data_IF_781154508279
#
_entry.id   IF_781154508279
#
_cell.length_a   1.000
_cell.length_b   1.000
_cell.length_c   1.000
_cell.angle_alpha   90.00
_cell.angle_beta   90.00
_cell.angle_gamma   90.00
#
_symmetry.space_group_name_H-M   'P 1'
#
loop_
_entity.id
_entity.type
_entity.pdbx_description
1 polymer ?
#
# COMPACT_ATOMS: atom_id res chain seq x y z
N UNK A 1 18.93 -6.09 -15.76
CA UNK A 1 18.08 -7.27 -14.77
C UNK A 1 16.82 -6.66 -14.01
N UNK A 2 15.40 -6.54 -14.29
CA UNK A 2 14.60 -5.47 -13.45
C UNK A 2 13.89 -6.16 -11.97
N UNK A 3 14.44 -6.29 -11.20
CA UNK A 3 14.25 -6.56 -10.22
C UNK A 3 12.08 -6.60 -9.80
N UNK A 4 11.73 -7.54 -10.05
CA UNK A 4 9.97 -7.41 -9.58
C UNK A 4 9.47 -6.95 -8.05
N UNK A 5 10.72 -6.93 -7.36
CA UNK A 5 10.29 -6.99 -6.31
C UNK A 5 9.93 -5.83 -5.42
N UNK A 6 9.78 -4.70 -6.54
CA UNK A 6 9.57 -3.17 -6.16
C UNK A 6 8.35 -2.79 -5.92
N UNK A 7 7.34 -3.65 -6.93
CA UNK A 7 5.70 -3.21 -7.13
C UNK A 7 5.16 -3.31 -5.59
N UNK A 8 4.93 -4.12 -4.51
CA UNK A 8 4.74 -4.10 -3.43
C UNK A 8 5.12 -3.03 -2.20
N UNK A 9 5.88 -2.14 -2.96
CA UNK A 9 6.35 -0.83 -1.69
C UNK A 9 5.90 0.39 -2.41
N UNK A 10 5.37 0.21 -3.09
CA UNK A 10 5.04 1.80 -3.72
C UNK A 10 6.18 2.81 -4.77
N UNK A 11 5.45 4.05 -5.05
CA UNK A 11 6.22 4.38 -6.07
C UNK A 11 6.01 6.03 -5.52
N UNK A 12 7.08 7.04 -6.07
CA UNK A 12 6.98 8.61 -6.13
C UNK A 12 7.24 8.91 -7.63
N UNK A 13 6.22 10.16 -7.89
CA UNK A 13 6.74 10.60 -9.06
C UNK A 13 7.53 12.29 -8.78
N UNK A 14 8.09 12.44 -9.19
CA UNK A 14 9.10 13.84 -8.90
C UNK A 14 10.00 14.48 -10.08
N UNK A 15 10.04 15.56 -10.00
CA UNK A 15 9.71 16.81 -11.09
C UNK A 15 11.36 17.04 -10.61
N UNK A 16 12.66 16.76 -11.57
CA UNK A 16 13.60 17.90 -10.62
C UNK A 16 13.89 18.45 -11.81
N UNK A 17 14.21 19.84 -10.97
CA UNK A 17 14.94 21.00 -11.66
C UNK A 17 16.28 21.23 -11.76
N UNK A 18 16.78 20.20 -12.98
CA UNK A 18 18.03 20.77 -13.38
C UNK A 18 18.90 21.09 -14.28
N UNK A 19 19.53 21.57 -14.53
CA UNK A 19 20.47 22.52 -15.28
C UNK A 19 20.82 21.42 -16.26
N UNK A 20 21.36 20.32 -15.75
CA UNK A 20 22.17 19.14 -16.74
C UNK A 20 21.30 18.12 -15.84
N UNK A 21 20.52 17.15 -16.96
CA UNK A 21 19.85 16.26 -16.50
C UNK A 21 20.76 14.94 -16.44
N UNK A 22 21.60 14.99 -17.55
CA UNK A 22 22.81 14.17 -17.83
C UNK A 22 23.84 13.50 -16.45
N UNK A 23 23.89 14.91 -15.88
CA UNK A 23 24.60 14.47 -14.21
C UNK A 23 23.62 14.00 -13.03
N UNK A 24 22.71 14.93 -13.28
CA UNK A 24 21.78 13.55 -12.18
C UNK A 24 21.10 12.53 -12.17
N UNK A 25 21.54 11.90 -13.82
CA UNK A 25 20.51 10.80 -13.75
C UNK A 25 22.40 9.68 -14.02
N UNK A 26 23.61 10.48 -14.04
CA UNK A 26 24.86 9.68 -13.68
C UNK A 26 24.79 9.38 -11.83
N UNK A 27 24.83 10.60 -11.48
CA UNK A 27 24.47 10.47 -9.88
C UNK A 27 23.35 9.35 -9.62
N UNK A 28 22.12 9.71 -10.11
CA UNK A 28 21.48 8.27 -9.71
C UNK A 28 21.53 7.00 -9.97
N UNK A 29 22.18 6.29 -11.42
CA UNK A 29 22.91 5.30 -11.83
C UNK A 29 24.36 5.09 -10.48
N UNK A 30 24.93 6.02 -10.44
CA UNK A 30 26.14 5.74 -9.41
C UNK A 30 25.60 5.31 -7.82
N UNK A 31 24.58 5.85 -7.57
CA UNK A 31 23.83 5.50 -6.46
C UNK A 31 22.91 4.09 -6.52
N UNK A 32 22.71 3.77 -7.44
CA UNK A 32 22.11 2.35 -8.00
C UNK A 32 20.43 2.41 -7.35
N UNK A 33 20.07 3.68 -7.71
CA UNK A 33 18.81 3.93 -7.83
C UNK A 33 18.14 4.07 -8.96
N UNK A 34 17.06 3.37 -8.96
CA UNK A 34 16.18 2.76 -10.03
C UNK A 34 15.11 3.46 -10.66
N UNK A 35 15.48 4.48 -11.55
CA UNK A 35 14.19 5.20 -12.13
C UNK A 35 13.70 4.68 -13.79
N UNK A 36 12.57 5.16 -13.67
CA UNK A 36 11.96 4.43 -14.70
C UNK A 36 10.52 6.14 -15.17
N UNK A 37 10.25 5.97 -16.59
CA UNK A 37 9.47 6.52 -17.04
C UNK A 37 9.42 8.17 -16.76
N UNK A 38 11.03 8.52 -18.16
CA UNK A 38 11.21 9.22 -17.59
C UNK A 38 10.88 10.90 -19.50
N UNK A 39 10.55 11.65 -18.28
CA UNK A 39 9.52 12.98 -19.49
C UNK A 39 10.29 13.51 -19.03
N UNK A 40 10.96 14.37 -20.76
CA UNK A 40 11.09 15.84 -20.56
C UNK A 40 9.95 17.04 -20.85
N UNK A 41 10.22 17.86 -20.01
CA UNK A 41 8.93 18.95 -20.24
C UNK A 41 9.79 20.04 -19.70
N UNK A 42 10.37 20.70 -21.21
CA UNK A 42 10.68 22.34 -21.05
C UNK A 42 11.39 22.75 -19.84
N UNK A 43 12.46 22.09 -19.72
CA UNK A 43 13.47 22.36 -18.45
C UNK A 43 13.09 21.65 -17.24
N UNK A 44 11.65 20.76 -17.04
CA UNK A 44 11.39 19.66 -16.14
C UNK A 44 11.66 18.48 -16.39
N UNK A 45 12.49 17.42 -15.48
CA UNK A 45 12.74 16.45 -15.61
C UNK A 45 11.47 15.67 -15.10
N UNK A 46 10.29 14.72 -15.46
CA UNK A 46 9.96 13.98 -14.62
C UNK A 46 9.99 12.70 -14.80
N UNK A 47 10.17 12.01 -13.25
CA UNK A 47 10.57 10.83 -13.56
C UNK A 47 9.92 9.84 -12.37
N UNK A 48 10.05 7.99 -12.26
CA UNK A 48 9.10 7.77 -11.02
C UNK A 48 10.47 7.03 -10.54
N UNK A 49 10.27 7.19 -9.09
CA UNK A 49 11.30 5.99 -8.47
C UNK A 49 10.22 5.32 -7.48
N UNK A 50 11.39 4.40 -6.83
CA UNK A 50 10.71 3.66 -5.53
C UNK A 50 10.95 4.59 -4.18
N UNK A 51 9.83 4.62 -3.13
CA UNK A 51 9.66 5.33 -2.15
C UNK A 51 11.23 4.98 -1.48
N UNK A 52 11.88 3.37 -1.29
CA UNK A 52 12.97 3.46 -0.58
C UNK A 52 14.08 4.47 -1.25
N UNK A 53 14.32 4.16 -2.81
CA UNK A 53 15.18 4.89 -3.52
C UNK A 53 15.04 6.29 -3.24
N UNK A 54 13.69 7.25 -2.87
CA UNK A 54 13.23 8.42 -3.12
C UNK A 54 14.01 8.96 -1.57
N UNK A 55 14.04 8.52 -0.55
CA UNK A 55 14.56 8.83 0.51
C UNK A 55 16.48 8.63 0.63
N UNK A 56 16.77 8.20 -0.20
CA UNK A 56 18.19 7.63 -0.54
C UNK A 56 18.80 9.03 -1.36
N UNK A 57 17.79 9.20 -2.47
CA UNK A 57 17.92 10.50 -3.38
C UNK A 57 17.80 12.30 -2.47
N UNK A 58 16.74 11.81 -1.50
CA UNK A 58 16.22 12.86 -1.23
C UNK A 58 17.73 13.05 -0.04
N UNK A 59 18.61 12.42 0.50
CA UNK A 59 19.58 13.24 1.47
C UNK A 59 20.57 12.89 0.34
N UNK A 60 20.85 12.73 -0.80
CA UNK A 60 21.93 13.00 -1.70
C UNK A 60 21.77 14.38 -2.68
N UNK A 61 20.46 14.46 -2.67
CA UNK A 61 19.69 15.63 -3.47
C UNK A 61 20.50 17.09 -2.09
N UNK A 62 20.12 16.67 -1.11
CA UNK A 62 20.41 17.64 0.52
C UNK A 62 22.16 18.02 0.40
N UNK A 63 22.44 17.25 -0.18
CA UNK A 63 24.06 17.05 -0.41
C UNK A 63 24.40 18.34 -1.67
N UNK A 64 23.97 17.96 -2.86
CA UNK A 64 24.35 18.14 -3.84
C UNK A 64 23.82 19.86 -4.42
N UNK A 65 21.88 20.45 -3.48
CA UNK A 65 21.65 21.39 -3.90
C UNK A 65 20.86 21.31 -4.92
N UNK A 66 20.52 20.06 -5.56
CA UNK A 66 19.45 20.10 -6.47
C UNK A 66 18.36 20.12 -6.02
N UNK A 67 17.54 20.63 -7.13
CA UNK A 67 15.72 21.15 -6.65
C UNK A 67 15.06 20.29 -6.89
N UNK A 68 14.00 19.39 -5.88
CA UNK A 68 13.30 18.25 -6.34
C UNK A 68 12.21 18.78 -5.80
N UNK A 69 10.97 18.41 -6.86
CA UNK A 69 9.57 18.69 -6.15
C UNK A 69 8.60 17.32 -6.68
N UNK A 70 8.25 17.05 -5.12
CA UNK A 70 7.38 15.84 -5.82
C UNK A 70 5.93 16.17 -6.00
N UNK A 71 5.71 15.81 -7.16
CA UNK A 71 4.46 15.70 -7.97
C UNK A 71 3.16 14.51 -7.55
N UNK A 72 3.67 13.37 -7.17
CA UNK A 72 2.74 12.90 -6.19
C UNK A 72 3.53 11.54 -5.87
N UNK A 73 2.70 10.74 -5.32
CA UNK A 73 3.45 9.67 -4.22
C UNK A 73 2.09 8.77 -4.33
N UNK A 74 2.63 7.50 -4.48
CA UNK A 74 1.33 6.16 -5.53
C UNK A 74 2.04 5.05 -4.33
N UNK A 75 0.99 4.45 -3.83
CA UNK A 75 1.08 3.55 -2.96
C UNK A 75 0.47 3.31 -2.26
N UNK A 76 0.33 2.22 -1.06
CA UNK A 76 -0.03 1.91 0.16
C UNK A 76 -0.09 2.70 1.07
N UNK A 77 0.66 3.52 1.55
CA UNK A 77 1.12 4.11 2.63
C UNK A 77 0.65 5.69 2.43
N UNK A 78 0.44 5.33 0.98
CA UNK A 78 -0.39 7.21 0.66
C UNK A 78 -1.69 7.48 0.71
N UNK A 79 -1.98 6.20 0.40
CA UNK A 79 -3.94 5.78 0.35
C UNK A 79 -4.26 6.06 2.01
N UNK A 80 -3.07 5.72 3.11
CA UNK A 80 -3.37 6.18 4.64
C UNK A 80 -3.51 7.80 5.07
N UNK A 81 -2.75 8.29 4.32
CA UNK A 81 -2.33 9.80 4.33
C UNK A 81 -3.20 10.74 4.51
N UNK A 82 -3.81 10.87 2.88
CA UNK A 82 -4.96 11.53 2.24
C UNK A 82 -6.23 11.34 1.99
N UNK A 83 -6.55 10.27 2.97
CA UNK A 83 -7.69 10.30 3.22
C UNK A 83 -8.16 9.38 4.74
N UNK A 84 -8.02 10.43 5.88
CA UNK A 84 -8.06 10.09 7.12
C UNK A 84 -9.72 9.91 7.44
N UNK A 85 -10.38 10.76 6.54
CA UNK A 85 -11.68 10.61 6.46
C UNK A 85 -12.15 9.01 6.10
N UNK A 86 -11.90 8.02 5.64
CA UNK A 86 -12.65 6.89 4.55
C UNK A 86 -12.00 5.96 5.33
N UNK A 87 -10.75 5.80 6.20
CA UNK A 87 -10.24 4.78 7.21
C UNK A 87 -11.74 4.08 8.33
N UNK A 88 -12.57 4.94 8.52
CA UNK A 88 -13.59 4.40 9.07
C UNK A 88 -14.68 3.55 8.35
N UNK A 89 -14.23 3.63 6.90
CA UNK A 89 -14.83 2.41 6.15
C UNK A 89 -14.57 1.30 5.78
N UNK A 90 -12.81 0.92 6.00
CA UNK A 90 -12.41 -0.30 6.04
C UNK A 90 -12.28 -0.51 7.29
N UNK A 91 -12.67 0.00 8.88
CA UNK A 91 -12.21 -0.54 9.60
C UNK A 91 -13.92 -0.61 10.06
N UNK A 92 -15.23 -0.20 9.59
CA UNK A 92 -16.46 -0.51 9.09
C UNK A 92 -16.69 -2.39 9.01
N UNK A 93 -15.77 -1.85 7.79
CA UNK A 93 -15.55 -3.92 6.88
C UNK A 93 -15.16 -4.78 7.44
N UNK A 94 -13.73 -4.30 8.16
CA UNK A 94 -13.02 -5.38 8.98
C UNK A 94 -13.82 -5.48 10.15
N UNK A 95 -14.42 -4.79 10.86
CA UNK A 95 -15.17 -5.16 12.20
C UNK A 95 -16.39 -6.08 11.96
N UNK A 96 -16.79 -5.89 10.91
CA UNK A 96 -18.26 -6.71 10.11
C UNK A 96 -17.70 -8.06 9.26
N UNK A 97 -16.48 -8.19 9.29
CA UNK A 97 -16.08 -9.42 8.64
C UNK A 97 -16.00 -10.32 10.00
N UNK A 98 -15.07 -9.37 10.60
CA UNK A 98 -14.52 -10.25 12.36
C UNK A 98 -15.99 -10.55 13.20
N UNK A 99 -16.71 -9.69 13.19
CA UNK A 99 -18.14 -10.41 13.94
C UNK A 99 -18.82 -11.32 12.88
N UNK A 100 -18.83 -10.91 11.91
CA UNK A 100 -19.32 -12.62 11.52
C UNK A 100 -18.68 -13.56 11.33
N UNK A 101 -17.08 -14.02 11.29
CA UNK A 101 -16.52 -14.47 11.25
C UNK A 101 -16.75 -15.52 12.56
N UNK A 102 -16.79 -14.53 13.69
CA UNK A 102 -17.08 -14.82 15.42
C UNK A 102 -18.43 -15.57 15.46
N UNK A 103 -19.31 -14.96 14.64
CA UNK A 103 -20.98 -14.96 15.50
C UNK A 103 -21.80 -16.37 14.52
N UNK A 104 -21.43 -16.33 13.41
CA UNK A 104 -21.84 -17.47 12.23
C UNK A 104 -21.47 -18.51 13.37
N UNK A 105 -20.14 -19.05 13.45
CA UNK A 105 -20.49 -20.53 13.85
C UNK A 105 -21.16 -20.82 15.44
N UNK A 106 -20.98 -19.71 16.02
CA UNK A 106 -21.63 -19.74 17.68
C UNK A 106 -23.22 -19.96 17.34
N UNK A 107 -23.65 -19.22 16.51
CA UNK A 107 -25.23 -19.26 16.31
C UNK A 107 -25.50 -20.73 15.73
N UNK A 108 -24.31 -21.59 14.83
CA UNK A 108 -25.11 -22.68 13.95
C UNK A 108 -24.84 -23.55 14.99
N UNK A 109 -23.26 -23.35 15.40
CA UNK A 109 -23.71 -24.48 17.23
C UNK A 109 -24.85 -24.88 18.31
N UNK A 110 -25.37 -23.87 18.35
CA UNK A 110 -26.20 -23.32 19.50
C UNK A 110 -27.89 -23.84 18.67
N UNK A 111 -28.14 -23.95 17.22
CA UNK A 111 -28.84 -23.99 16.94
C UNK A 111 -28.59 -26.00 16.41
N UNK A 112 -27.62 -26.33 15.66
CA UNK A 112 -27.25 -27.69 15.88
C UNK A 112 -27.63 -28.67 17.00
N UNK A 113 -27.00 -27.69 18.06
CA UNK A 113 -27.09 -28.76 19.45
C UNK A 113 -29.13 -28.83 20.29
N UNK A 114 -29.34 -27.40 19.84
CA UNK A 114 -30.73 -27.87 19.97
C UNK A 114 -31.63 -28.67 19.63
N UNK A 115 -31.23 -28.96 18.16
CA UNK A 115 -32.40 -29.81 17.25
C UNK A 115 -31.83 -31.32 17.61
N UNK A 116 -30.65 -31.59 18.40
CA UNK A 116 -29.95 -32.78 18.20
C UNK A 116 -30.93 -33.06 20.05
N UNK A 117 -30.95 -32.17 21.11
CA UNK A 117 -31.69 -31.98 22.09
C UNK A 117 -33.17 -32.43 22.48
N UNK A 118 -34.04 -31.53 21.22
CA UNK A 118 -35.17 -32.12 20.85
C UNK A 118 -35.74 -33.44 20.32
N UNK A 119 -34.60 -33.68 19.52
CA UNK A 119 -34.69 -34.91 18.49
C UNK A 119 -34.38 -36.30 20.17
N UNK A 120 -33.09 -36.23 20.79
CA UNK A 120 -33.20 -37.42 21.63
C UNK A 120 -34.23 -37.41 22.67
N UNK A 121 -34.96 -36.46 23.23
CA UNK A 121 -36.00 -35.94 23.97
C UNK A 121 -36.97 -36.59 23.37
N UNK A 122 -37.48 -36.42 22.35
CA UNK A 122 -38.25 -37.46 21.37
C UNK A 122 -38.34 -38.65 21.44
N UNK A 123 -37.46 -39.44 21.20
CA UNK A 123 -37.03 -40.36 21.13
C UNK A 123 -37.02 -40.96 22.15
N UNK A 124 -36.48 -40.51 23.38
CA UNK A 124 -36.07 -41.30 24.48
C UNK A 124 -37.40 -41.35 25.22
N UNK A 125 -38.77 -40.22 25.25
CA UNK A 125 -39.75 -40.35 25.36
C UNK A 125 -40.85 -41.27 24.44
N UNK A 126 -40.44 -42.34 23.61
CA UNK A 126 -41.03 -42.46 22.76
C UNK A 126 -41.54 -44.15 22.80
N UNK A 127 -39.76 -44.35 23.76
CA UNK A 127 -39.52 -46.00 23.95
C UNK A 127 -40.19 -46.05 25.52
#
# INVERSE_FOLDING_TARGET
MQDWSHYGKGYVRIKAYTQSPERFLNLCAYHKIKVWNLVNKNDIYEMNLSIQDFFRLKSICKKTGTRIQITGKYGLPFFFYRNKKRKAFFIGIFFEFFSFCFFCPVIFGIFMWKEMYITVHRVFWAI
#
